data_IF_842779876350
#
_entry.id   IF_842779876350
#
_cell.length_a   1.000
_cell.length_b   1.000
_cell.length_c   1.000
_cell.angle_alpha   90.00
_cell.angle_beta   90.00
_cell.angle_gamma   90.00
#
_symmetry.space_group_name_H-M   'P 1'
#
loop_
_entity.id
_entity.type
_entity.pdbx_description
1 polymer ?
#
# COMPACT_ATOMS: atom_id res chain seq x y z
N UNK A 1 -9.52 16.81 31.80
CA UNK A 1 -10.30 17.78 30.45
C UNK A 1 -10.09 16.45 29.06
N UNK A 2 -10.67 15.74 28.72
CA UNK A 2 -10.38 14.27 27.64
C UNK A 2 -11.54 14.75 26.52
N UNK A 3 -11.31 16.54 26.35
CA UNK A 3 -12.37 16.30 25.37
C UNK A 3 -12.22 17.55 23.90
N UNK A 4 -12.11 15.98 23.44
CA UNK A 4 -11.66 15.84 22.26
C UNK A 4 -11.64 14.86 21.15
N UNK A 5 -11.70 13.84 21.57
CA UNK A 5 -12.11 12.71 20.66
C UNK A 5 -13.48 11.82 20.83
N UNK A 6 -13.79 12.04 19.73
CA UNK A 6 -14.79 11.08 19.01
C UNK A 6 -14.67 9.77 19.04
N UNK A 7 -15.26 9.06 20.17
CA UNK A 7 -14.75 7.33 20.26
C UNK A 7 -15.87 6.56 19.55
N UNK A 8 -16.16 5.67 19.06
CA UNK A 8 -16.74 4.84 18.65
C UNK A 8 -18.27 4.78 19.01
N UNK A 9 -18.56 4.72 19.95
CA UNK A 9 -19.78 4.75 20.77
C UNK A 9 -20.24 6.21 20.94
N UNK A 10 -19.78 7.20 20.28
CA UNK A 10 -20.52 8.57 19.94
C UNK A 10 -21.00 8.44 19.00
N UNK A 11 -20.38 7.99 17.96
CA UNK A 11 -21.70 8.02 16.59
C UNK A 11 -22.43 7.25 16.96
N UNK A 12 -23.49 7.51 15.75
CA UNK A 12 -25.30 7.05 15.73
C UNK A 12 -24.74 5.47 15.52
N UNK A 13 -25.86 4.23 15.93
CA UNK A 13 -25.54 2.98 15.40
C UNK A 13 -25.71 2.25 14.73
N UNK A 14 -26.20 3.18 13.46
CA UNK A 14 -25.68 3.10 11.97
C UNK A 14 -24.33 3.43 11.59
N UNK A 15 -23.18 4.08 11.79
CA UNK A 15 -21.90 4.18 11.71
C UNK A 15 -21.31 3.20 12.61
N UNK A 16 -21.82 2.86 14.08
CA UNK A 16 -21.23 1.76 14.59
C UNK A 16 -21.02 0.34 14.32
N UNK A 17 -21.18 -0.21 13.48
CA UNK A 17 -21.03 -1.69 13.06
C UNK A 17 -20.96 -1.50 11.82
N UNK A 18 -19.46 -1.45 11.03
CA UNK A 18 -18.46 -2.44 10.36
C UNK A 18 -18.75 -3.36 10.60
N UNK A 19 -19.06 -4.31 11.84
CA UNK A 19 -19.05 -5.42 12.35
C UNK A 19 -20.68 -6.02 11.79
N UNK A 20 -21.64 -5.29 11.83
CA UNK A 20 -23.24 -5.89 11.48
C UNK A 20 -23.22 -5.80 9.55
N UNK A 21 -22.33 -4.82 9.26
CA UNK A 21 -22.76 -4.31 7.70
C UNK A 21 -21.86 -5.70 6.82
N UNK A 22 -21.43 -6.68 7.18
CA UNK A 22 -20.76 -7.58 6.41
C UNK A 22 -19.74 -7.04 4.95
N UNK A 23 -19.29 -5.60 5.51
CA UNK A 23 -18.62 -4.93 5.01
C UNK A 23 -17.20 -4.28 5.16
N UNK A 24 -16.95 -5.31 6.07
CA UNK A 24 -15.31 -5.72 6.68
C UNK A 24 -14.26 -5.70 5.26
N UNK A 25 -13.61 -4.83 4.88
CA UNK A 25 -12.94 -6.05 3.44
C UNK A 25 -12.39 -6.73 3.78
N UNK A 26 -12.40 -8.16 3.21
CA UNK A 26 -11.80 -9.26 3.40
C UNK A 26 -10.16 -9.56 2.76
N UNK A 27 -9.78 -8.32 3.61
CA UNK A 27 -8.33 -8.08 2.88
C UNK A 27 -7.91 -8.52 4.37
N UNK A 28 -6.83 -9.04 4.35
CA UNK A 28 -5.50 -8.90 5.55
C UNK A 28 -4.66 -7.82 5.56
N UNK A 29 -4.41 -7.55 6.34
CA UNK A 29 -3.45 -6.13 6.72
C UNK A 29 -1.89 -6.37 5.57
N UNK A 30 -1.69 -7.79 5.74
CA UNK A 30 -0.55 -8.37 4.97
C UNK A 30 -0.96 -8.32 3.28
N UNK A 31 -1.97 -8.46 2.74
CA UNK A 31 -2.24 -8.30 1.32
C UNK A 31 -2.77 -6.95 0.53
N UNK A 32 -3.10 -6.29 1.66
CA UNK A 32 -3.50 -4.41 1.27
C UNK A 32 -1.86 -3.91 1.14
N UNK A 33 -1.19 -4.00 2.58
CA UNK A 33 0.41 -3.51 2.19
C UNK A 33 1.28 -4.29 0.91
N UNK A 34 0.87 -5.60 0.67
CA UNK A 34 1.36 -6.25 -0.12
C UNK A 34 0.77 -5.55 -1.93
N UNK A 35 -0.64 -5.45 -2.22
CA UNK A 35 -0.75 -4.67 -3.08
C UNK A 35 -0.23 -3.18 -3.37
N UNK A 36 -0.46 -2.28 -2.37
CA UNK A 36 0.08 -0.95 -2.12
C UNK A 36 2.01 -0.72 -2.44
N UNK A 37 2.36 -2.05 -1.97
CA UNK A 37 3.74 -2.11 -2.50
C UNK A 37 4.17 -2.26 -3.70
N UNK A 38 3.55 -3.29 -4.26
CA UNK A 38 3.54 -3.56 -5.90
C UNK A 38 2.89 -2.77 -6.61
N UNK A 39 1.85 -1.96 -6.49
CA UNK A 39 1.51 -0.90 -7.23
C UNK A 39 2.71 0.29 -7.08
N UNK A 40 3.20 1.02 -6.21
CA UNK A 40 4.17 2.09 -5.96
C UNK A 40 5.81 1.83 -6.46
N UNK A 41 5.64 0.43 -6.44
CA UNK A 41 7.58 -0.17 -7.51
C UNK A 41 6.46 -0.26 -8.63
N UNK A 42 5.37 -0.35 -9.82
CA UNK A 42 5.03 -0.06 -10.81
C UNK A 42 5.55 1.12 -11.46
N UNK A 43 4.40 2.16 -10.50
CA UNK A 43 4.53 3.33 -10.60
C UNK A 43 6.23 4.33 -10.73
N UNK A 44 6.60 3.84 -10.10
CA UNK A 44 8.57 4.19 -9.53
C UNK A 44 8.88 3.75 -11.40
N UNK A 45 8.82 2.62 -11.31
CA UNK A 45 9.32 2.19 -12.86
C UNK A 45 8.75 2.78 -14.33
N UNK A 46 7.51 2.92 -14.08
CA UNK A 46 6.59 3.88 -15.22
C UNK A 46 7.62 5.40 -15.13
N UNK A 47 7.45 6.00 -13.99
CA UNK A 47 8.15 7.21 -14.30
C UNK A 47 9.80 7.73 -14.50
N UNK A 48 10.51 5.98 -13.97
CA UNK A 48 11.84 6.49 -14.72
C UNK A 48 12.37 5.41 -16.49
N UNK A 49 11.41 5.01 -16.56
CA UNK A 49 10.99 4.07 -17.91
C UNK A 49 12.35 2.71 -17.57
N UNK A 50 11.84 2.22 -16.95
CA UNK A 50 12.36 0.95 -16.30
C UNK A 50 13.78 1.59 -15.40
N UNK A 51 14.12 2.74 -15.08
CA UNK A 51 15.27 2.22 -14.59
C UNK A 51 15.32 1.94 -12.47
N UNK A 52 16.10 0.82 -12.35
CA UNK A 52 16.05 0.25 -11.07
C UNK A 52 16.13 1.42 -10.29
N UNK A 53 17.57 2.31 -10.18
CA UNK A 53 18.12 2.90 -9.51
C UNK A 53 17.49 4.69 -9.09
N UNK A 54 16.63 4.83 -9.95
CA UNK A 54 15.97 5.90 -10.11
C UNK A 54 14.51 5.80 -8.81
N UNK A 55 14.22 4.47 -9.51
CA UNK A 55 12.75 4.23 -8.81
C UNK A 55 13.08 3.77 -7.40
N UNK A 56 14.65 3.53 -7.39
CA UNK A 56 14.51 2.95 -5.82
C UNK A 56 14.75 4.43 -5.33
N UNK A 57 15.16 5.29 -5.82
CA UNK A 57 15.62 6.78 -5.43
C UNK A 57 13.99 7.43 -5.24
N UNK A 58 13.25 7.26 -5.75
CA UNK A 58 11.75 7.55 -5.49
C UNK A 58 11.12 7.29 -4.50
N UNK A 59 11.20 5.86 -4.26
CA UNK A 59 10.49 5.22 -3.32
C UNK A 59 11.61 5.94 -1.81
N UNK A 60 12.34 6.00 -1.95
CA UNK A 60 13.35 5.98 -0.86
C UNK A 60 13.74 5.11 -0.46
N UNK A 61 14.32 3.85 -0.73
CA UNK A 61 14.80 2.67 -0.97
C UNK A 61 16.15 2.84 -1.37
N UNK A 62 16.30 1.34 -0.90
CA UNK A 62 17.86 0.86 -1.57
C UNK A 62 17.44 -0.07 -2.31
N UNK A 63 18.63 0.15 -4.15
CA UNK A 63 17.94 -0.60 -5.46
C UNK A 63 17.94 -2.30 -4.78
N UNK A 64 18.99 -2.85 -3.47
CA UNK A 64 18.77 -4.21 -3.05
C UNK A 64 17.09 -4.75 -2.91
N UNK A 65 16.51 -3.22 -1.94
CA UNK A 65 15.62 -3.85 -1.15
C UNK A 65 14.38 -3.60 -2.27
N UNK A 66 14.37 -2.43 -3.11
CA UNK A 66 13.51 -2.52 -4.37
C UNK A 66 13.19 -4.01 -4.93
N UNK A 67 14.67 -4.25 -5.45
CA UNK A 67 14.29 -5.39 -6.64
C UNK A 67 14.04 -6.63 -5.68
N UNK A 68 14.23 -6.85 -4.61
CA UNK A 68 13.60 -8.29 -3.45
C UNK A 68 12.04 -7.86 -3.70
N UNK A 69 11.60 -6.59 -3.69
CA UNK A 69 10.33 -6.77 -3.67
C UNK A 69 9.61 -6.59 -4.83
N UNK A 70 10.14 -5.94 -5.85
CA UNK A 70 10.16 -6.11 -7.35
C UNK A 70 9.80 -7.72 -7.70
N UNK A 71 10.87 -8.30 -7.35
CA UNK A 71 10.89 -10.23 -7.76
C UNK A 71 9.76 -10.49 -6.78
N UNK A 72 9.48 -10.21 -5.67
CA UNK A 72 8.24 -10.63 -4.69
C UNK A 72 7.22 -10.65 -5.33
N UNK A 73 7.22 -9.42 -6.02
CA UNK A 73 5.70 -9.27 -6.60
C UNK A 73 5.64 -9.60 -8.10
N UNK A 74 6.55 -10.25 -8.96
CA UNK A 74 6.65 -10.43 -10.00
C UNK A 74 6.87 -9.13 -11.36
N UNK A 75 6.85 -7.94 -10.73
CA UNK A 75 7.30 -7.17 -11.58
C UNK A 75 8.61 -7.00 -11.96
N UNK A 76 8.84 -6.93 -13.32
CA UNK A 76 10.17 -7.13 -14.48
C UNK A 76 10.60 -5.13 -14.67
N UNK A 77 11.36 -5.10 -14.32
CA UNK A 77 11.77 -3.51 -15.02
C UNK A 77 11.74 -3.42 -16.40
N UNK A 78 12.14 -4.28 -16.92
CA UNK A 78 12.23 -4.58 -18.52
C UNK A 78 10.55 -4.45 -19.26
N UNK A 79 9.65 -4.35 -18.89
CA UNK A 79 8.61 -4.20 -19.60
C UNK A 79 7.99 -2.29 -19.61
N UNK A 80 9.21 -1.41 -18.81
CA UNK A 80 9.15 0.03 -18.64
C UNK A 80 9.89 0.08 -19.10
N UNK A 81 11.07 -0.48 -19.91
CA UNK A 81 12.11 0.24 -20.89
C UNK A 81 11.47 0.32 -22.07
#
# INVERSE_FOLDING_TARGET
CEEGVIHSYHLPPTLQTGKESDTVPDLSLEDAVANLEKEMIIDALKNTRGNINLASKILQTTVRKFAYKAQKYGVSYKHYR
#
